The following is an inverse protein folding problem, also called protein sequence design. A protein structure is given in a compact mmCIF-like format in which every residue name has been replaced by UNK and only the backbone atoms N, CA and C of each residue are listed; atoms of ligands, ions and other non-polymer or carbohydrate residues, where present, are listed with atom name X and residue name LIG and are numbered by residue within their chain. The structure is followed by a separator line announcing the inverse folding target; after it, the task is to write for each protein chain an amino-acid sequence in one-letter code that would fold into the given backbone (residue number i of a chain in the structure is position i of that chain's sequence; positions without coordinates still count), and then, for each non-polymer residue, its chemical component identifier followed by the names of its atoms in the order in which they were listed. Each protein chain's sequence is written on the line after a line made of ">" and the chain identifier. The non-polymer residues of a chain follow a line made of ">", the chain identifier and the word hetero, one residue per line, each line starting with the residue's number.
data_IF_193098376776
#
_entry.id   IF_193098376776
#
_cell.length_a   1.000
_cell.length_b   1.000
_cell.length_c   1.000
_cell.angle_alpha   90.00
_cell.angle_beta   90.00
_cell.angle_gamma   90.00
#
_symmetry.space_group_name_H-M   'P 1'
#
loop_
_entity.id
_entity.type
_entity.pdbx_description
1 polymer ?
#
# COMPACT_ATOMS: atom_id res chain seq x y z
N UNK A 1 -53.84 4.25 13.76
CA UNK A 1 -52.92 5.00 12.45
C UNK A 1 -51.92 4.11 11.90
N UNK A 2 -52.15 3.70 10.96
CA UNK A 2 -51.27 3.09 10.23
C UNK A 2 -49.65 3.62 10.24
N UNK A 3 -49.26 3.14 10.64
CA UNK A 3 -47.57 3.62 10.53
C UNK A 3 -47.09 2.85 9.05
N UNK A 4 -47.08 3.70 8.09
CA UNK A 4 -46.27 3.38 6.78
C UNK A 4 -45.35 2.78 6.63
N UNK A 5 -45.18 1.48 5.98
CA UNK A 5 -44.21 0.42 5.94
C UNK A 5 -43.53 1.42 5.09
N UNK A 6 -42.12 1.53 5.77
CA UNK A 6 -41.11 1.91 4.94
C UNK A 6 -40.23 0.97 4.35
N UNK A 7 -39.61 1.21 3.64
CA UNK A 7 -38.64 0.09 2.37
C UNK A 7 -37.90 -0.55 3.15
N UNK A 8 -38.19 -1.69 3.84
CA UNK A 8 -37.17 -2.27 4.85
C UNK A 8 -36.54 -3.25 3.17
N UNK A 9 -35.29 -3.34 3.35
CA UNK A 9 -34.42 -4.16 2.65
C UNK A 9 -34.10 -5.34 3.35
N UNK A 10 -34.34 -6.60 2.77
CA UNK A 10 -33.80 -7.91 3.41
C UNK A 10 -32.21 -8.22 2.91
N UNK A 11 -31.56 -8.15 4.28
CA UNK A 11 -30.54 -8.76 3.98
C UNK A 11 -29.74 -10.11 3.78
N UNK A 12 -30.65 -10.70 4.33
CA UNK A 12 -30.69 -12.68 4.50
C UNK A 12 -31.84 -12.67 4.87
N UNK A 13 -32.20 -14.38 4.90
CA UNK A 13 -32.93 -15.12 5.52
C UNK A 13 -32.29 -16.74 5.68
N UNK A 14 -33.04 -16.80 7.01
CA UNK A 14 -32.07 -18.64 6.78
C UNK A 14 -33.23 -19.27 7.70
N UNK A 15 -32.77 -20.58 7.60
CA UNK A 15 -33.72 -21.70 8.13
C UNK A 15 -33.23 -22.32 9.81
N UNK A 16 -34.39 -22.02 10.52
CA UNK A 16 -33.14 -22.50 11.93
C UNK A 16 -34.11 -22.96 12.88
N UNK A 17 -33.36 -23.88 13.45
CA UNK A 17 -33.89 -24.39 15.03
C UNK A 17 -33.84 -23.96 15.72
N UNK A 18 -35.27 -23.21 16.78
CA UNK A 18 -35.04 -22.19 17.96
C UNK A 18 -35.11 -22.88 19.17
N UNK A 19 -34.62 -22.94 19.86
CA UNK A 19 -34.93 -23.30 21.56
C UNK A 19 -35.70 -22.02 22.51
N UNK A 20 -36.48 -22.00 23.06
CA UNK A 20 -36.96 -23.65 23.22
C UNK A 20 -38.42 -23.30 22.65
N UNK A 21 -38.37 -23.03 21.42
CA UNK A 21 -39.46 -22.80 20.97
C UNK A 21 -39.55 -24.59 19.91
N UNK A 22 -40.08 -25.53 20.47
CA UNK A 22 -40.49 -26.83 19.92
C UNK A 22 -41.23 -26.71 18.34
N UNK A 23 -40.99 -25.95 17.73
CA UNK A 23 -41.91 -25.36 16.30
C UNK A 23 -40.74 -26.67 15.78
N UNK A 24 -40.88 -27.49 14.77
CA UNK A 24 -40.77 -28.25 13.72
C UNK A 24 -39.18 -27.33 13.09
N UNK A 25 -37.77 -27.41 12.71
CA UNK A 25 -36.99 -27.00 12.16
C UNK A 25 -37.07 -26.23 11.00
N UNK A 26 -38.12 -26.75 9.83
CA UNK A 26 -38.56 -26.20 8.62
C UNK A 26 -39.43 -25.47 8.68
N UNK A 27 -40.15 -24.94 9.23
CA UNK A 27 -41.12 -23.71 9.52
C UNK A 27 -40.66 -22.03 10.08
N UNK A 28 -39.36 -22.24 10.48
CA UNK A 28 -38.82 -21.24 11.44
C UNK A 28 -38.01 -20.64 10.36
N UNK A 29 -37.85 -19.36 9.88
CA UNK A 29 -36.91 -18.98 9.56
C UNK A 29 -36.55 -17.59 10.45
N UNK A 30 -34.94 -16.92 10.41
CA UNK A 30 -34.69 -15.93 10.74
C UNK A 30 -34.55 -14.89 9.58
N UNK A 31 -34.87 -13.56 9.80
CA UNK A 31 -34.76 -12.64 8.92
C UNK A 31 -34.26 -11.30 8.96
N UNK A 32 -33.49 -10.96 8.29
CA UNK A 32 -32.34 -9.74 9.25
C UNK A 32 -32.72 -8.78 7.78
N UNK A 33 -33.17 -7.42 8.31
CA UNK A 33 -33.47 -6.51 7.33
C UNK A 33 -32.77 -4.89 7.48
N UNK A 34 -32.92 -3.68 7.05
CA UNK A 34 -32.37 -2.65 7.21
C UNK A 34 -32.84 -1.62 6.62
N UNK A 35 -34.09 -0.75 7.37
CA UNK A 35 -34.55 0.17 6.90
C UNK A 35 -33.73 1.41 6.21
N UNK A 36 -33.82 1.49 4.66
CA UNK A 36 -33.32 2.30 3.63
C UNK A 36 -33.36 3.78 4.37
N UNK A 37 -35.01 3.99 4.76
CA UNK A 37 -34.92 5.84 5.38
C UNK A 37 -34.02 5.85 6.53
N UNK A 38 -33.66 5.47 7.67
CA UNK A 38 -32.66 5.48 8.47
C UNK A 38 -31.24 4.35 8.84
N UNK A 39 -30.30 4.99 8.56
CA UNK A 39 -29.30 4.18 8.74
C UNK A 39 -28.71 3.95 10.05
N UNK A 40 -28.68 2.66 10.03
CA UNK A 40 -28.19 1.91 11.15
C UNK A 40 -29.15 1.45 11.72
N UNK A 41 -30.45 1.16 11.25
CA UNK A 41 -31.44 0.73 12.27
C UNK A 41 -31.87 -0.86 11.58
N UNK A 42 -30.95 -1.70 12.05
CA UNK A 42 -31.28 -2.75 11.84
C UNK A 42 -32.43 -3.85 12.28
N UNK A 43 -33.49 -4.53 11.92
CA UNK A 43 -34.85 -5.32 12.37
C UNK A 43 -33.75 -6.69 12.04
N UNK A 44 -33.85 -7.47 13.31
CA UNK A 44 -34.15 -9.15 13.06
C UNK A 44 -35.52 -9.37 13.23
N UNK A 45 -36.19 -10.55 12.65
CA UNK A 45 -37.45 -11.37 12.76
C UNK A 45 -37.36 -12.33 12.44
N UNK A 46 -38.33 -13.26 13.34
CA UNK A 46 -38.22 -14.45 13.56
C UNK A 46 -39.73 -14.55 12.73
N UNK A 47 -39.48 -15.56 11.88
CA UNK A 47 -40.64 -16.02 10.89
C UNK A 47 -41.28 -17.32 11.18
N UNK A 48 -42.52 -18.00 10.98
CA UNK A 48 -42.90 -18.44 10.94
C UNK A 48 -43.87 -19.15 9.79
N UNK A 49 -43.45 -20.11 8.88
CA UNK A 49 -44.15 -20.07 7.67
C UNK A 49 -45.24 -21.36 8.02
N UNK A 50 -46.33 -21.26 7.77
CA UNK A 50 -47.53 -22.72 8.01
C UNK A 50 -47.10 -23.19 6.84
N UNK A 51 -48.04 -24.62 6.44
CA UNK A 51 -48.37 -25.52 5.35
C UNK A 51 -48.53 -24.89 4.01
N UNK A 52 -49.89 -24.06 4.43
CA UNK A 52 -50.08 -23.25 3.57
C UNK A 52 -49.39 -22.21 3.05
N UNK A 53 -48.08 -21.74 3.14
CA UNK A 53 -47.11 -21.01 2.80
C UNK A 53 -46.88 -19.56 2.80
N UNK A 54 -48.16 -19.12 4.00
CA UNK A 54 -48.30 -18.03 4.43
C UNK A 54 -46.92 -17.75 5.95
N UNK A 55 -46.15 -17.02 5.59
CA UNK A 55 -45.52 -16.30 6.39
C UNK A 55 -45.69 -15.23 7.54
N UNK A 56 -45.81 -15.37 8.61
CA UNK A 56 -46.46 -14.56 9.50
C UNK A 56 -44.68 -14.43 11.27
N UNK A 57 -44.71 -13.10 10.96
CA UNK A 57 -43.71 -12.56 11.90
C UNK A 57 -43.69 -13.05 13.10
N UNK A 58 -43.02 -14.14 14.18
CA UNK A 58 -43.54 -14.30 15.22
C UNK A 58 -42.80 -13.02 16.48
N UNK A 59 -41.68 -12.69 16.07
CA UNK A 59 -41.04 -11.86 17.17
C UNK A 59 -40.23 -10.76 15.64
N UNK A 60 -39.83 -9.48 16.62
CA UNK A 60 -39.17 -8.76 16.23
C UNK A 60 -38.26 -7.94 17.19
N UNK A 61 -36.76 -8.01 16.63
CA UNK A 61 -36.08 -7.26 17.83
C UNK A 61 -34.84 -6.11 16.79
N UNK A 62 -35.21 -5.09 17.64
CA UNK A 62 -33.96 -4.04 17.23
C UNK A 62 -32.25 -4.65 17.44
N UNK A 63 -31.92 -4.58 16.60
CA UNK A 63 -30.70 -5.25 16.24
C UNK A 63 -29.59 -4.82 17.79
N UNK A 64 -30.10 -3.08 17.96
CA UNK A 64 -28.69 -2.50 19.21
C UNK A 64 -29.41 -3.32 20.26
N UNK A 65 -30.52 -3.40 20.32
CA UNK A 65 -31.27 -4.61 21.86
C UNK A 65 -30.59 -6.12 21.81
N UNK A 66 -29.63 -6.33 20.91
CA UNK A 66 -29.15 -7.66 21.05
C UNK A 66 -28.23 -8.15 21.51
N UNK A 67 -27.32 -9.10 21.91
CA UNK A 67 -26.38 -9.87 21.79
C UNK A 67 -26.32 -10.93 21.50
N UNK A 68 -25.29 -10.97 20.33
CA UNK A 68 -25.34 -12.45 19.44
C UNK A 68 -23.71 -13.38 19.86
N UNK A 69 -24.34 -14.35 20.27
CA UNK A 69 -22.53 -15.36 20.38
C UNK A 69 -22.69 -16.17 19.64
N UNK A 70 -21.91 -16.92 18.66
CA UNK A 70 -21.63 -17.93 18.19
C UNK A 70 -20.99 -19.48 19.29
N UNK A 71 -21.88 -19.83 19.54
CA UNK A 71 -21.32 -20.92 20.23
C UNK A 71 -21.04 -22.47 19.42
N UNK A 72 -21.34 -22.84 18.26
CA UNK A 72 -20.50 -23.71 17.84
C UNK A 72 -20.59 -23.22 16.19
N UNK A 73 -20.06 -23.97 15.46
CA UNK A 73 -19.61 -24.06 13.76
C UNK A 73 -21.79 -24.00 13.34
N UNK A 74 -22.41 -24.55 14.07
CA UNK A 74 -24.01 -24.72 13.61
C UNK A 74 -24.90 -24.52 14.56
N UNK A 75 -24.24 -23.19 15.85
CA UNK A 75 -24.98 -23.29 16.90
C UNK A 75 -25.19 -21.83 17.55
N UNK A 76 -25.56 -20.77 17.32
CA UNK A 76 -25.44 -19.79 17.23
C UNK A 76 -26.82 -19.34 19.25
N UNK A 77 -26.57 -18.20 19.70
CA UNK A 77 -27.51 -18.06 20.80
C UNK A 77 -27.58 -16.28 20.53
N UNK A 78 -28.90 -15.68 20.90
CA UNK A 78 -29.03 -14.37 20.58
C UNK A 78 -29.85 -14.15 22.77
N UNK A 79 -29.33 -13.02 23.03
CA UNK A 79 -30.06 -12.67 24.52
C UNK A 79 -30.20 -11.33 23.99
N UNK A 80 -31.45 -10.65 25.32
CA UNK A 80 -31.82 -9.26 24.73
C UNK A 80 -30.82 -8.60 25.89
N UNK A 81 -30.79 -7.15 25.73
CA UNK A 81 -29.88 -6.54 26.54
C UNK A 81 -31.13 -6.13 27.54
N UNK A 82 -32.46 -5.86 27.49
CA UNK A 82 -33.04 -5.42 28.41
C UNK A 82 -33.70 -6.65 29.07
N UNK A 83 -34.11 -6.58 30.35
CA UNK A 83 -35.05 -7.70 30.78
C UNK A 83 -36.33 -7.70 30.51
N UNK A 84 -36.47 -9.17 30.50
CA UNK A 84 -36.33 -10.14 30.96
C UNK A 84 -35.44 -11.10 29.80
N UNK A 85 -34.53 -11.54 30.49
CA UNK A 85 -33.16 -12.41 30.12
C UNK A 85 -33.68 -13.43 29.02
N UNK A 86 -34.48 -13.65 27.90
CA UNK A 86 -34.99 -14.13 27.14
C UNK A 86 -34.01 -14.87 25.86
N UNK A 87 -32.95 -16.26 26.26
CA UNK A 87 -31.90 -16.87 25.47
C UNK A 87 -32.50 -17.64 24.36
N UNK A 88 -32.46 -16.83 23.55
CA UNK A 88 -32.86 -17.78 21.95
C UNK A 88 -31.44 -18.45 21.27
N UNK A 89 -31.59 -19.84 21.56
CA UNK A 89 -30.07 -20.80 20.73
C UNK A 89 -31.20 -20.76 19.29
N UNK A 90 -29.95 -20.58 18.39
CA UNK A 90 -30.51 -20.89 16.77
C UNK A 90 -29.42 -21.97 16.30
N UNK A 91 -29.93 -23.11 15.93
CA UNK A 91 -29.61 -24.63 15.51
C UNK A 91 -29.32 -24.07 13.51
N UNK A 92 -28.54 -24.39 13.15
CA UNK A 92 -28.89 -23.89 11.60
C UNK A 92 -28.65 -25.47 11.03
N UNK A 93 -29.12 -25.64 9.27
CA UNK A 93 -29.20 -26.76 8.78
C UNK A 93 -27.48 -27.37 8.12
N UNK A 94 -27.12 -26.42 7.79
CA UNK A 94 -25.57 -26.64 7.48
C UNK A 94 -24.40 -25.32 8.69
N UNK A 95 -23.27 -26.16 8.31
CA UNK A 95 -21.99 -25.09 8.72
C UNK A 95 -21.90 -23.86 7.89
N UNK A 96 -22.10 -23.81 6.53
CA UNK A 96 -22.22 -22.81 5.18
C UNK A 96 -23.23 -21.56 5.92
N UNK A 97 -24.30 -22.06 6.15
CA UNK A 97 -25.58 -21.43 6.70
C UNK A 97 -25.33 -20.62 8.01
N UNK A 98 -24.72 -21.43 8.81
CA UNK A 98 -24.31 -20.96 10.12
C UNK A 98 -23.34 -19.43 9.95
N UNK A 99 -22.43 -20.05 9.13
CA UNK A 99 -21.30 -18.97 8.75
C UNK A 99 -21.38 -17.58 8.06
N UNK A 100 -22.35 -17.87 6.82
CA UNK A 100 -23.20 -16.90 6.24
C UNK A 100 -24.18 -16.15 6.93
N UNK A 101 -24.74 -16.74 7.79
CA UNK A 101 -25.25 -15.87 8.67
C UNK A 101 -24.72 -14.84 9.76
N UNK A 102 -23.89 -15.46 10.41
CA UNK A 102 -23.21 -14.88 10.99
C UNK A 102 -22.23 -13.88 10.87
N UNK A 103 -21.73 -14.20 9.58
CA UNK A 103 -20.68 -12.79 8.80
C UNK A 103 -22.05 -11.62 8.67
N UNK A 104 -23.29 -11.66 8.05
CA UNK A 104 -24.53 -10.76 7.92
C UNK A 104 -24.70 -10.33 9.96
N UNK A 105 -24.87 -10.83 10.19
CA UNK A 105 -25.46 -10.49 11.94
C UNK A 105 -24.29 -9.64 12.36
N UNK A 106 -23.05 -10.25 12.13
CA UNK A 106 -22.03 -9.33 13.62
C UNK A 106 -21.81 -8.21 12.50
N UNK A 107 -21.44 -8.20 11.11
CA UNK A 107 -21.52 -6.66 10.23
C UNK A 107 -22.47 -5.66 10.68
N UNK A 108 -23.59 -6.21 10.39
CA UNK A 108 -24.76 -5.66 11.04
C UNK A 108 -25.22 -4.65 12.45
N UNK A 109 -24.51 -5.99 13.47
CA UNK A 109 -24.38 -5.39 14.36
C UNK A 109 -23.47 -4.24 15.03
N UNK A 110 -22.36 -4.37 14.31
CA UNK A 110 -21.00 -3.45 14.06
C UNK A 110 -21.73 -2.12 13.81
N UNK A 111 -22.10 -2.09 12.77
CA UNK A 111 -22.71 -0.92 12.10
C UNK A 111 -24.07 -0.12 12.88
N UNK A 112 -24.97 -1.14 13.93
CA UNK A 112 -25.66 -0.68 14.08
C UNK A 112 -25.37 0.42 15.60
N UNK A 113 -24.11 -0.08 16.00
CA UNK A 113 -23.28 0.45 16.92
C UNK A 113 -22.54 1.39 16.92
N UNK A 114 -22.16 1.21 15.17
CA UNK A 114 -21.38 2.55 15.13
C UNK A 114 -22.22 3.79 14.68
N UNK A 115 -23.31 3.81 14.55
CA UNK A 115 -24.29 4.51 14.57
C UNK A 115 -24.98 5.34 15.47
N UNK A 116 -25.20 4.57 16.27
CA UNK A 116 -25.74 4.63 17.52
C UNK A 116 -24.36 5.81 18.44
N UNK A 117 -23.64 5.72 18.36
CA UNK A 117 -22.15 5.98 18.79
C UNK A 117 -21.94 7.25 18.42
N UNK A 118 -22.11 7.56 17.00
CA UNK A 118 -22.12 8.96 16.22
C UNK A 118 -23.56 10.13 16.78
N UNK A 119 -24.56 9.26 17.16
CA UNK A 119 -25.50 9.80 17.51
C UNK A 119 -26.08 10.32 19.42
N UNK A 120 -24.74 10.37 20.02
CA UNK A 120 -24.64 10.74 21.46
C UNK A 120 -23.06 10.99 21.80
N UNK A 121 -23.00 12.24 21.27
CA UNK A 121 -21.79 13.25 21.93
C UNK A 121 -22.27 13.39 23.35
N UNK A 122 -21.06 13.66 24.50
CA UNK A 122 -21.30 13.99 25.63
C UNK A 122 -21.62 13.04 26.81
N UNK A 123 -21.27 13.07 28.26
CA UNK A 123 -20.18 13.59 28.80
C UNK A 123 -19.67 12.95 30.41
N UNK A 124 -18.81 13.17 31.19
CA UNK A 124 -18.76 12.21 32.36
C UNK A 124 -18.07 10.66 32.28
N UNK A 125 -17.09 10.85 33.14
CA UNK A 125 -16.83 11.16 34.39
C UNK A 125 -16.38 10.11 35.11
N UNK A 126 -14.81 9.77 35.67
CA UNK A 126 -14.84 8.64 36.93
C UNK A 126 -15.99 8.02 37.32
N UNK A 127 -15.58 6.87 37.49
CA UNK A 127 -15.76 5.85 39.12
C UNK A 127 -15.92 4.61 38.93
N UNK A 128 -15.24 3.72 39.67
CA UNK A 128 -15.21 2.52 40.18
C UNK A 128 -15.18 1.14 40.19
N UNK A 129 -14.29 0.18 40.58
CA UNK A 129 -13.99 -1.06 40.30
C UNK A 129 -15.62 -2.07 41.01
N UNK A 130 -15.53 -2.95 40.34
CA UNK A 130 -15.93 -4.09 40.92
C UNK A 130 -15.96 -5.21 40.33
N UNK A 131 -14.81 -6.00 41.00
CA UNK A 131 -14.83 -7.37 40.44
C UNK A 131 -16.08 -8.61 40.57
N UNK A 132 -16.26 -9.00 39.40
CA UNK A 132 -16.98 -9.96 39.26
C UNK A 132 -17.57 -11.00 37.97
N UNK A 133 -16.98 -12.20 38.13
CA UNK A 133 -16.25 -13.57 37.34
C UNK A 133 -16.27 -12.91 35.78
N UNK A 134 -14.84 -12.98 35.48
CA UNK A 134 -14.29 -12.53 34.04
C UNK A 134 -14.52 -14.28 33.38
N UNK A 135 -14.80 -14.17 32.47
CA UNK A 135 -15.13 -14.85 31.57
C UNK A 135 -13.85 -15.30 30.89
N UNK A 136 -13.12 -15.83 31.02
CA UNK A 136 -11.87 -16.76 30.57
C UNK A 136 -11.70 -16.06 29.04
N UNK A 137 -12.20 -16.50 27.99
CA UNK A 137 -13.01 -16.15 26.98
C UNK A 137 -12.93 -14.36 26.28
N UNK A 138 -13.28 -14.02 27.50
CA UNK A 138 -13.64 -12.15 27.81
C UNK A 138 -11.73 -12.03 28.07
N UNK A 139 -11.31 -12.32 29.05
CA UNK A 139 -9.97 -12.12 29.34
C UNK A 139 -9.37 -12.05 28.12
N UNK A 140 -9.28 -13.40 28.13
CA UNK A 140 -8.51 -13.60 26.58
C UNK A 140 -8.34 -12.61 25.38
N UNK A 141 -9.42 -12.32 25.02
CA UNK A 141 -9.47 -11.02 23.77
C UNK A 141 -9.42 -9.84 24.79
N UNK A 142 -9.68 -9.54 25.75
CA UNK A 142 -9.15 -8.50 26.29
C UNK A 142 -7.66 -8.05 26.60
N UNK A 143 -6.54 -9.34 26.20
CA UNK A 143 -5.12 -9.40 26.80
C UNK A 143 -4.75 -9.39 25.44
N UNK A 144 -5.14 -10.22 24.24
CA UNK A 144 -5.09 -9.87 23.26
C UNK A 144 -4.99 -8.13 22.28
N UNK A 145 -6.38 -7.65 22.95
CA UNK A 145 -6.58 -6.42 22.60
C UNK A 145 -5.03 -5.16 23.29
N UNK A 146 -5.10 -6.00 24.71
CA UNK A 146 -4.06 -4.91 25.09
C UNK A 146 -2.79 -5.28 24.42
N UNK A 147 -2.41 -6.22 24.06
CA UNK A 147 -0.77 -6.28 23.35
C UNK A 147 -0.80 -5.73 21.99
N UNK A 148 -2.02 -5.46 21.49
CA UNK A 148 -2.02 -4.74 19.91
C UNK A 148 -1.74 -3.39 20.23
N UNK A 149 -2.70 -2.83 21.43
CA UNK A 149 -2.29 -1.58 22.43
C UNK A 149 -0.64 -0.64 22.71
N UNK A 150 -0.53 -2.07 23.71
CA UNK A 150 1.33 -2.42 23.98
C UNK A 150 2.34 -1.98 23.08
N UNK A 151 1.58 -3.01 21.80
CA UNK A 151 2.13 -2.80 20.26
C UNK A 151 2.64 -1.74 19.34
N UNK A 152 1.15 -1.28 19.76
CA UNK A 152 1.36 0.37 19.14
C UNK A 152 1.72 1.46 20.20
N UNK A 153 1.91 1.34 21.43
CA UNK A 153 2.39 2.22 22.35
C UNK A 153 4.32 2.17 22.14
N UNK A 154 4.70 0.78 22.30
CA UNK A 154 6.19 0.31 21.94
C UNK A 154 6.30 1.23 21.01
N UNK A 155 5.85 1.10 19.39
CA UNK A 155 6.42 1.48 18.37
C UNK A 155 6.40 2.46 17.98
N UNK A 156 5.39 3.60 18.59
CA UNK A 156 5.32 4.91 18.67
C UNK A 156 6.14 5.79 19.50
N UNK A 157 6.68 5.01 21.04
CA UNK A 157 7.98 5.54 21.82
C UNK A 157 9.25 5.26 21.50
N UNK A 158 9.02 4.14 20.35
CA UNK A 158 10.65 4.08 19.67
C UNK A 158 10.96 2.78 20.10
N UNK A 159 10.59 2.24 21.39
CA UNK A 159 11.19 1.07 22.15
C UNK A 159 10.88 -0.40 21.50
N UNK A 160 12.61 -0.43 20.79
CA UNK A 160 12.42 -1.27 19.43
C UNK A 160 12.52 -2.79 20.20
N UNK A 161 12.94 -2.72 22.34
CA UNK A 161 12.83 -4.04 22.50
C UNK A 161 11.55 -4.63 23.31
N UNK A 162 10.86 -3.42 23.39
CA UNK A 162 9.54 -3.63 23.77
C UNK A 162 8.26 -4.28 22.83
N UNK A 163 8.88 -4.09 21.97
CA UNK A 163 7.77 -3.49 20.15
C UNK A 163 8.37 -5.71 19.66
N UNK A 164 9.29 -5.59 19.37
CA UNK A 164 10.08 -6.94 19.50
C UNK A 164 9.31 -7.96 20.02
N UNK A 165 8.92 -7.79 21.79
CA UNK A 165 8.61 -8.79 22.26
C UNK A 165 7.14 -8.69 22.26
N UNK A 166 5.99 -7.64 22.21
CA UNK A 166 4.67 -7.50 21.68
C UNK A 166 4.63 -7.96 20.43
N UNK A 167 5.21 -8.29 19.59
CA UNK A 167 5.06 -8.58 18.12
C UNK A 167 5.37 -10.01 18.22
N UNK A 168 6.25 -10.63 18.44
CA UNK A 168 6.75 -12.11 19.27
C UNK A 168 5.32 -12.83 19.80
N UNK A 169 4.97 -12.26 20.71
CA UNK A 169 3.99 -12.85 21.37
C UNK A 169 1.84 -12.65 20.62
N UNK A 170 2.16 -11.55 20.09
CA UNK A 170 1.07 -11.58 18.66
C UNK A 170 1.32 -12.90 17.52
N UNK A 171 2.43 -13.02 17.09
CA UNK A 171 2.68 -13.76 16.44
C UNK A 171 2.57 -15.32 16.63
N UNK A 172 3.00 -15.38 17.87
CA UNK A 172 2.44 -17.46 18.62
C UNK A 172 1.37 -17.62 18.39
N UNK A 173 0.44 -16.29 18.59
CA UNK A 173 -0.96 -16.59 18.77
C UNK A 173 -1.72 -16.67 17.34
N UNK A 174 -1.75 -16.30 16.57
CA UNK A 174 -1.26 -16.17 15.34
C UNK A 174 -3.01 -15.38 15.05
N UNK A 175 -2.77 -14.59 15.27
CA UNK A 175 -3.57 -13.35 15.26
C UNK A 175 -4.09 -12.55 13.97
N UNK A 176 -5.00 -12.31 13.55
CA UNK A 176 -5.27 -11.71 12.15
C UNK A 176 -5.23 -10.01 12.44
N UNK A 177 -4.27 -9.69 12.43
CA UNK A 177 -4.32 -7.88 12.85
C UNK A 177 -4.36 -6.88 11.09
N UNK A 178 -4.80 -5.71 11.77
CA UNK A 178 -4.87 -4.58 10.54
C UNK A 178 -4.00 -3.72 11.01
N UNK A 179 -3.00 -4.18 11.11
CA UNK A 179 -1.81 -2.84 10.75
C UNK A 179 -1.99 -1.45 9.89
N UNK A 180 -2.01 -0.82 10.42
CA UNK A 180 -2.37 0.91 9.81
C UNK A 180 -1.65 1.73 10.27
N UNK A 181 -1.05 2.62 9.20
CA UNK A 181 -0.61 4.64 10.20
C UNK A 181 -1.32 4.78 10.67
N UNK A 182 -1.68 5.47 11.93
CA UNK A 182 -2.72 6.57 12.31
C UNK A 182 -3.09 7.43 11.09
N UNK A 183 -3.86 7.96 10.86
CA UNK A 183 -4.45 8.74 9.77
C UNK A 183 -4.14 10.46 10.62
N UNK A 184 -2.66 10.58 10.48
CA UNK A 184 -2.49 12.13 10.55
C UNK A 184 -3.31 12.94 9.80
N UNK A 185 -4.35 13.85 10.64
CA UNK A 185 -4.57 15.03 9.40
C UNK A 185 -3.68 15.36 8.76
N UNK A 186 -3.60 14.82 7.43
CA UNK A 186 -3.03 15.54 6.42
C UNK A 186 -3.40 17.18 5.88
N UNK A 187 -2.74 18.02 6.75
CA UNK A 187 -3.52 19.25 6.15
C UNK A 187 -2.75 18.71 4.60
N UNK A 188 -3.46 18.95 3.87
CA UNK A 188 -2.75 19.21 2.02
C UNK A 188 -1.21 20.31 2.16
N UNK A 189 -0.50 20.13 3.43
CA UNK A 189 0.75 21.15 2.88
C UNK A 189 1.83 20.10 1.90
N UNK A 190 2.54 21.23 1.29
CA UNK A 190 3.49 20.71 0.83
C UNK A 190 4.89 20.78 1.56
N UNK A 191 5.38 19.70 1.47
CA UNK A 191 6.88 19.54 2.07
C UNK A 191 7.79 20.00 1.25
N UNK A 192 8.74 20.11 1.58
CA UNK A 192 10.34 20.23 0.89
C UNK A 192 11.21 18.87 1.21
N UNK A 193 10.93 18.25 0.28
CA UNK A 193 11.85 16.84 0.05
C UNK A 193 13.81 17.10 -0.50
N UNK A 194 14.62 16.94 0.62
CA UNK A 194 15.78 16.82 0.21
C UNK A 194 15.85 15.68 -0.97
N UNK A 195 16.51 16.04 -2.05
CA UNK A 195 16.67 15.15 -2.98
C UNK A 195 17.85 15.07 -3.23
N UNK A 196 18.94 13.82 -2.92
CA UNK A 196 20.46 13.44 -3.30
C UNK A 196 20.11 12.72 -5.00
N UNK A 197 20.59 13.42 -5.71
CA UNK A 197 20.65 12.79 -6.86
C UNK A 197 21.77 12.01 -7.74
N UNK A 198 22.30 11.07 -7.56
CA UNK A 198 23.03 10.03 -8.02
C UNK A 198 22.88 9.72 -9.51
N UNK A 199 24.56 9.76 -10.24
CA UNK A 199 24.70 8.32 -11.55
C UNK A 199 25.62 7.86 -11.51
N UNK A 200 26.47 6.83 -12.20
CA UNK A 200 27.31 6.24 -12.28
C UNK A 200 28.71 6.91 -12.08
N UNK A 201 28.87 8.66 -11.99
CA UNK A 201 30.38 9.19 -12.18
C UNK A 201 29.89 10.12 -10.87
N UNK A 202 28.70 11.05 -11.31
CA UNK A 202 28.62 12.03 -10.38
C UNK A 202 27.68 12.54 -8.73
N UNK A 203 27.43 13.17 -8.23
CA UNK A 203 26.53 13.28 -7.07
C UNK A 203 26.02 15.07 -7.45
N UNK A 204 24.58 15.42 -6.87
CA UNK A 204 24.12 16.56 -6.61
C UNK A 204 22.85 16.68 -5.50
N UNK A 205 22.52 17.61 -4.86
CA UNK A 205 21.32 17.81 -4.26
C UNK A 205 20.68 18.15 -5.30
N UNK A 206 18.98 18.23 -4.47
CA UNK A 206 18.19 19.22 -5.01
C UNK A 206 16.93 19.23 -4.16
N UNK A 207 15.99 20.25 -4.05
CA UNK A 207 15.17 20.43 -2.99
C UNK A 207 13.94 20.26 -3.77
N UNK A 208 12.74 19.76 -3.74
CA UNK A 208 11.75 18.82 -4.52
C UNK A 208 10.86 19.22 -3.80
N UNK A 209 9.00 20.36 -3.68
CA UNK A 209 8.07 20.22 -3.05
C UNK A 209 7.10 19.03 -3.38
N UNK A 210 6.47 18.54 -2.34
CA UNK A 210 5.70 17.49 -2.49
C UNK A 210 4.75 17.15 -1.61
N UNK A 211 3.88 16.85 -2.03
CA UNK A 211 2.85 15.80 -1.08
C UNK A 211 3.04 14.80 -0.24
N UNK A 212 3.16 14.42 0.88
CA UNK A 212 3.41 13.13 1.59
C UNK A 212 2.09 11.80 0.82
N UNK A 213 1.14 12.38 1.10
CA UNK A 213 0.26 11.32 -0.01
C UNK A 213 0.32 11.29 -1.71
N UNK A 214 1.44 12.12 -2.17
CA UNK A 214 1.47 11.58 -3.62
C UNK A 214 2.30 10.21 -3.95
N UNK A 215 2.52 9.13 -5.20
CA UNK A 215 2.70 8.22 -5.32
C UNK A 215 4.53 8.54 -6.13
N UNK A 216 5.38 7.42 -5.73
CA UNK A 216 6.13 7.36 -6.32
C UNK A 216 6.17 7.31 -8.01
N UNK A 217 5.41 6.78 -8.49
CA UNK A 217 4.83 7.38 -10.24
C UNK A 217 5.11 8.88 -10.26
N UNK A 218 4.22 9.54 -9.27
CA UNK A 218 3.71 10.80 -9.48
C UNK A 218 4.99 11.60 -8.89
N UNK A 219 5.79 11.58 -8.67
CA UNK A 219 6.94 12.22 -8.34
C UNK A 219 8.30 11.61 -9.27
N UNK A 220 7.93 10.55 -10.11
CA UNK A 220 8.94 10.44 -11.29
C UNK A 220 8.19 11.34 -12.39
N UNK A 221 7.03 11.50 -12.72
CA UNK A 221 6.12 12.51 -13.23
C UNK A 221 6.85 14.09 -13.28
N UNK A 222 7.02 14.60 -12.14
CA UNK A 222 7.10 15.31 -11.76
C UNK A 222 8.55 15.44 -11.92
N UNK A 223 9.87 15.21 -11.36
CA UNK A 223 11.13 15.10 -11.65
C UNK A 223 11.12 14.95 -13.20
N UNK A 224 10.48 14.57 -14.30
CA UNK A 224 10.70 14.22 -15.47
C UNK A 224 10.07 15.77 -16.43
N UNK A 225 8.75 16.57 -15.69
CA UNK A 225 8.49 17.51 -16.08
C UNK A 225 9.61 18.53 -16.01
N UNK A 226 10.22 18.58 -14.41
CA UNK A 226 10.60 19.53 -14.08
C UNK A 226 12.43 19.85 -14.25
N UNK A 227 12.85 18.40 -14.58
CA UNK A 227 14.14 18.18 -15.05
C UNK A 227 14.72 17.30 -15.95
N UNK A 228 13.19 16.79 -16.48
CA UNK A 228 13.67 16.32 -17.87
C UNK A 228 13.71 15.05 -17.45
N UNK A 229 14.30 14.01 -16.19
CA UNK A 229 14.45 12.65 -16.26
C UNK A 229 13.60 11.85 -16.65
N UNK A 230 13.62 10.99 -17.64
CA UNK A 230 12.01 10.45 -18.10
C UNK A 230 12.17 8.91 -16.40
N UNK A 231 10.86 9.02 -16.38
CA UNK A 231 10.75 8.27 -15.65
C UNK A 231 11.26 6.83 -15.38
N UNK A 232 11.50 5.78 -17.00
CA UNK A 232 12.21 4.77 -16.64
C UNK A 232 14.08 4.91 -16.43
N UNK A 233 14.21 5.99 -16.21
CA UNK A 233 16.07 6.35 -15.42
C UNK A 233 15.84 6.56 -14.56
N UNK A 234 15.02 6.45 -13.78
CA UNK A 234 14.81 7.16 -12.45
C UNK A 234 14.44 5.84 -11.37
N UNK A 235 15.94 5.51 -10.13
CA UNK A 235 15.69 4.69 -9.45
C UNK A 235 15.49 5.52 -8.31
N UNK A 236 14.41 5.22 -7.11
CA UNK A 236 14.34 6.04 -6.14
C UNK A 236 14.52 5.07 -5.23
N UNK A 237 15.34 5.51 -4.15
CA UNK A 237 15.64 4.91 -3.00
C UNK A 237 14.90 5.96 -1.60
N UNK A 238 14.75 5.08 -0.95
CA UNK A 238 13.87 5.89 0.92
C UNK A 238 14.35 4.94 1.42
N UNK A 239 15.25 5.33 2.98
CA UNK A 239 15.02 4.69 3.86
C UNK A 239 15.52 3.25 3.71
N UNK A 240 16.45 3.24 2.69
CA UNK A 240 17.61 1.81 2.20
C UNK A 240 16.27 0.92 1.25
N UNK A 241 15.37 1.19 1.05
CA UNK A 241 14.55 0.58 -0.18
C UNK A 241 14.45 1.47 -1.15
N UNK A 242 14.71 0.30 -2.26
CA UNK A 242 13.69 0.42 -3.59
C UNK A 242 12.85 1.13 -4.09
N UNK A 243 11.99 1.91 -4.15
CA UNK A 243 10.45 2.73 -3.98
C UNK A 243 9.68 2.03 -5.23
N UNK A 244 8.71 1.71 -5.08
CA UNK A 244 7.71 0.81 -5.84
C UNK A 244 6.74 1.88 -6.36
N UNK A 245 6.32 2.09 -7.63
CA UNK A 245 5.22 3.14 -8.11
C UNK A 245 4.08 3.51 -7.62
N UNK A 246 3.56 2.60 -7.34
CA UNK A 246 2.20 2.61 -6.82
C UNK A 246 2.28 2.85 -5.03
N UNK A 247 3.56 3.11 -4.04
CA UNK A 247 2.96 3.02 -2.91
C UNK A 247 3.64 4.72 -2.97
N UNK A 248 3.53 5.90 -1.92
CA UNK A 248 3.18 7.07 -1.33
C UNK A 248 4.56 7.28 -0.83
N UNK A 249 4.90 8.48 -0.74
CA UNK A 249 6.10 9.03 -0.12
C UNK A 249 5.91 8.82 1.40
N UNK A 250 4.68 9.22 1.87
CA UNK A 250 4.60 9.17 3.55
C UNK A 250 4.86 7.17 3.81
N UNK A 251 4.40 6.28 2.81
CA UNK A 251 4.86 4.92 3.31
C UNK A 251 5.87 4.78 3.23
N UNK A 252 7.56 5.38 2.97
CA UNK A 252 8.20 5.47 2.76
C UNK A 252 9.30 5.96 3.81
N UNK A 253 8.63 6.81 4.97
CA UNK A 253 8.49 7.47 5.85
C UNK A 253 8.81 9.42 5.58
N UNK A 254 8.36 9.79 4.40
CA UNK A 254 8.09 10.87 3.97
C UNK A 254 7.31 11.90 4.66
N UNK A 255 7.11 12.44 5.88
CA UNK A 255 6.67 13.65 6.56
C UNK A 255 7.16 15.03 6.59
N UNK A 256 7.88 15.19 6.75
CA UNK A 256 8.67 16.36 7.24
C UNK A 256 9.25 17.31 6.08
N UNK A 257 9.58 18.60 6.24
CA UNK A 257 10.36 19.24 5.79
C UNK A 257 12.02 18.85 6.04
N UNK A 258 12.89 19.05 5.12
CA UNK A 258 13.80 18.50 5.26
C UNK A 258 14.10 16.95 4.87
N UNK A 259 13.36 16.13 4.80
CA UNK A 259 13.39 14.75 4.84
C UNK A 259 13.96 14.20 3.74
N UNK A 260 14.35 12.94 3.72
CA UNK A 260 15.49 12.57 2.61
C UNK A 260 15.42 11.65 1.48
N UNK A 261 15.42 11.77 0.52
CA UNK A 261 15.20 10.42 -0.60
C UNK A 261 16.59 10.88 -1.55
N UNK A 262 16.92 9.41 -1.86
CA UNK A 262 18.16 9.26 -3.05
C UNK A 262 17.19 9.28 -4.24
N UNK A 263 17.55 9.09 -5.43
CA UNK A 263 17.35 9.31 -6.94
C UNK A 263 19.08 9.15 -7.46
N UNK A 264 18.97 7.55 -8.28
CA UNK A 264 19.73 7.14 -8.80
C UNK A 264 19.29 7.31 -10.16
N UNK A 265 20.20 7.75 -11.28
CA UNK A 265 20.06 7.47 -12.65
C UNK A 265 20.62 6.82 -13.55
N UNK A 266 19.97 5.99 -14.19
CA UNK A 266 20.31 4.82 -15.05
C UNK A 266 20.99 5.92 -16.72
N UNK A 267 21.55 5.64 -17.29
CA UNK A 267 21.76 5.65 -18.70
C UNK A 267 20.53 5.28 -19.42
N UNK A 268 20.33 6.18 -20.37
CA UNK A 268 19.18 5.87 -21.46
C UNK A 268 19.47 3.90 -22.10
N UNK A 269 20.55 3.79 -22.33
CA UNK A 269 20.65 2.27 -22.77
C UNK A 269 20.58 1.50 -21.85
N UNK A 270 20.34 1.51 -20.31
CA UNK A 270 20.21 0.82 -19.32
C UNK A 270 18.22 1.07 -18.87
N UNK A 271 18.33 1.93 -18.66
CA UNK A 271 16.74 2.02 -19.48
C UNK A 271 15.31 1.16 -20.28
N UNK A 272 16.57 1.21 -21.21
CA UNK A 272 15.99 0.32 -22.43
C UNK A 272 15.19 1.61 -23.40
N UNK A 273 15.71 2.67 -23.27
CA UNK A 273 14.92 3.82 -24.16
C UNK A 273 15.54 3.54 -25.16
N UNK A 274 14.82 3.28 -25.89
CA UNK A 274 15.15 2.35 -27.96
C UNK A 274 14.98 4.59 -28.51
N UNK A 275 15.70 4.84 -29.37
CA UNK A 275 15.66 5.52 -30.09
C UNK A 275 14.20 5.41 -30.74
N UNK A 276 13.66 5.06 -31.39
CA UNK A 276 11.85 4.57 -31.63
C UNK A 276 10.99 5.03 -31.23
N UNK A 277 11.01 5.21 -29.38
CA UNK A 277 10.25 5.70 -28.94
C UNK A 277 10.09 7.50 -28.34
N UNK A 278 11.35 8.05 -28.94
CA UNK A 278 11.66 9.05 -28.90
C UNK A 278 10.85 9.99 -29.69
N UNK A 279 10.48 9.50 -30.92
CA UNK A 279 9.86 10.01 -31.79
C UNK A 279 8.41 10.63 -31.68
N UNK A 280 7.66 9.26 -31.28
CA UNK A 280 6.47 9.16 -31.13
C UNK A 280 5.78 10.52 -29.74
N UNK A 281 6.62 10.76 -28.40
CA UNK A 281 6.44 11.71 -28.04
C UNK A 281 6.83 13.08 -28.22
N UNK A 282 7.35 13.07 -29.47
CA UNK A 282 7.74 14.30 -29.71
C UNK A 282 6.88 14.80 -30.51
N UNK A 283 5.90 14.29 -31.62
CA UNK A 283 5.13 14.70 -32.04
C UNK A 283 3.37 15.08 -31.37
N UNK A 284 3.22 14.26 -30.44
CA UNK A 284 1.85 14.50 -29.33
C UNK A 284 2.34 16.10 -28.71
N UNK A 285 3.14 16.09 -28.40
CA UNK A 285 3.28 18.08 -27.64
C UNK A 285 3.36 19.05 -28.09
N UNK A 286 3.10 19.02 -29.82
CA UNK A 286 3.21 19.77 -31.16
C UNK A 286 1.82 20.35 -31.43
N UNK A 287 0.80 19.17 -30.99
CA UNK A 287 -0.54 19.19 -31.19
C UNK A 287 -1.58 20.06 -30.22
N UNK A 288 -0.84 20.79 -28.62
CA UNK A 288 -1.80 20.95 -28.30
C UNK A 288 -1.62 22.59 -27.74
N UNK A 289 -1.14 23.57 -28.40
CA UNK A 289 -1.43 24.92 -28.30
C UNK A 289 -1.97 25.98 -29.74
N UNK A 290 -2.71 25.96 -29.61
CA UNK A 290 -3.50 26.44 -31.00
C UNK A 290 -4.28 27.84 -30.30
N UNK A 291 -4.73 28.62 -29.61
CA UNK A 291 -5.66 29.40 -29.53
C UNK A 291 -5.86 30.20 -31.15
N UNK A 292 -7.41 29.92 -31.28
CA UNK A 292 -7.42 30.47 -32.99
C UNK A 292 -8.15 31.96 -33.05
N UNK A 293 -6.77 32.93 -33.75
CA UNK A 293 -7.71 33.63 -34.46
C UNK A 293 -6.82 34.36 -35.69
N UNK A 294 -7.31 34.66 -36.61
CA UNK A 294 -7.63 35.49 -37.61
C UNK A 294 -6.27 36.03 -38.37
N UNK A 295 -6.10 35.79 -39.73
CA UNK A 295 -5.86 36.51 -41.03
C UNK A 295 -4.56 37.06 -41.83
N UNK A 296 -3.92 36.36 -42.63
CA UNK A 296 -3.87 36.85 -44.02
C UNK A 296 -2.65 37.90 -44.41
N UNK A 297 -1.51 37.61 -45.38
CA UNK A 297 -0.82 37.94 -45.97
C UNK A 297 0.42 36.86 -46.70
N UNK A 298 0.60 36.81 -48.15
CA UNK A 298 1.04 36.06 -49.08
C UNK A 298 2.22 36.27 -49.20
N UNK A 299 3.01 34.28 -49.61
CA UNK A 299 3.66 34.06 -50.22
C UNK A 299 4.81 35.25 -51.96
N UNK A 300 5.94 34.42 -51.69
CA UNK A 300 6.42 34.10 -52.67
C UNK A 300 7.68 32.78 -52.45
N UNK A 301 7.73 32.35 -53.06
CA UNK A 301 9.19 31.27 -53.50
C UNK A 301 9.43 31.36 -54.83
N UNK A 302 11.04 30.70 -55.49
CA UNK A 302 12.16 30.09 -54.81
C UNK A 302 13.34 30.36 -55.16
N UNK A 303 14.17 29.55 -53.60
CA UNK A 303 15.65 29.45 -54.09
C UNK A 303 16.31 29.05 -53.22
N UNK A 304 16.56 27.37 -53.22
CA UNK A 304 17.81 27.34 -52.44
C UNK A 304 17.81 25.87 -51.12
N UNK A 305 18.39 25.19 -51.42
CA UNK A 305 18.65 23.86 -50.15
C UNK A 305 19.37 24.46 -49.22
N UNK A 306 18.10 24.84 -47.86
CA UNK A 306 19.18 25.19 -46.45
C UNK A 306 18.72 24.31 -45.37
N UNK A 307 19.61 23.00 -45.80
CA UNK A 307 19.56 22.39 -44.46
C UNK A 307 19.19 22.71 -43.29
N UNK A 308 18.20 22.70 -42.67
CA UNK A 308 18.39 23.29 -41.30
C UNK A 308 18.68 21.99 -39.95
N UNK A 309 19.83 22.30 -39.59
CA UNK A 309 20.68 21.80 -38.78
C UNK A 309 19.79 21.84 -37.43
N UNK A 310 18.48 21.24 -37.44
CA UNK A 310 18.31 21.15 -35.93
C UNK A 310 19.72 20.02 -34.63
N UNK A 311 20.32 21.21 -33.69
CA UNK A 311 21.57 20.74 -33.00
C UNK A 311 21.05 20.15 -31.99
N UNK A 312 21.49 18.55 -32.07
CA UNK A 312 21.52 17.70 -31.08
C UNK A 312 22.31 18.26 -29.86
N UNK A 313 21.27 18.14 -28.97
CA UNK A 313 22.17 18.45 -27.70
C UNK A 313 22.73 16.96 -27.08
N UNK A 314 24.74 16.50 -27.83
CA UNK A 314 24.97 16.29 -27.06
C UNK A 314 25.56 16.57 -25.55
N UNK A 315 25.22 15.82 -24.53
CA UNK A 315 25.79 16.36 -23.55
C UNK A 315 27.08 15.12 -23.07
N UNK A 316 28.05 15.18 -24.45
CA UNK A 316 29.52 14.95 -23.96
C UNK A 316 30.18 16.44 -24.61
N UNK A 317 31.26 16.53 -23.63
CA UNK A 317 32.12 17.76 -23.60
C UNK A 317 33.23 17.35 -25.05
N UNK A 318 33.84 18.42 -25.81
CA UNK A 318 34.81 17.58 -26.67
C UNK A 318 35.96 17.42 -26.15
N UNK A 319 36.54 16.04 -26.50
CA UNK A 319 38.05 16.32 -26.27
C UNK A 319 38.75 17.27 -26.91
N UNK A 320 39.68 18.02 -25.94
CA UNK A 320 40.44 18.87 -26.48
C UNK A 320 41.80 17.83 -25.99
N UNK A 321 43.02 18.02 -27.61
CA UNK A 321 44.21 17.35 -27.48
C UNK A 321 45.26 18.26 -27.26
N UNK A 322 46.35 17.85 -26.98
CA UNK A 322 47.68 18.58 -26.89
C UNK A 322 48.32 19.22 -26.10
N UNK A 323 48.84 19.01 -24.78
CA UNK A 323 50.85 19.11 -24.66
C UNK A 323 51.16 20.80 -23.93
N UNK A 324 51.45 20.61 -22.76
CA UNK A 324 52.21 21.24 -22.62
C UNK A 324 53.04 22.84 -21.99
N UNK A 325 52.88 23.41 -21.07
CA UNK A 325 54.29 24.04 -21.02
C UNK A 325 53.55 25.06 -19.79
N UNK A 326 54.04 25.93 -18.53
CA UNK A 326 55.02 27.03 -18.04
C UNK A 326 54.20 27.62 -16.69
N UNK A 327 54.52 27.51 -15.33
CA UNK A 327 54.81 28.73 -14.41
C UNK A 327 53.54 29.35 -14.11
N UNK A 328 54.18 29.71 -12.84
CA UNK A 328 53.40 31.39 -11.96
C UNK A 328 52.34 31.31 -11.47
N UNK A 329 52.47 31.52 -10.14
CA UNK A 329 51.17 31.40 -8.90
C UNK A 329 51.27 32.62 -8.56
N UNK A 330 49.88 33.46 -7.58
CA UNK A 330 50.09 34.33 -6.44
C UNK A 330 48.65 33.79 -5.84
N UNK A 331 48.26 33.95 -4.51
CA UNK A 331 46.83 33.29 -3.91
C UNK A 331 46.22 35.21 -3.44
N UNK A 332 44.99 34.98 -2.71
CA UNK A 332 44.80 34.25 -1.30
C UNK A 332 43.55 33.76 -1.07
N UNK A 333 43.27 32.76 0.05
CA UNK A 333 42.87 32.52 0.86
C UNK A 333 40.82 33.02 0.98
N UNK A 334 40.00 31.78 1.22
CA UNK A 334 38.41 31.67 1.69
C UNK A 334 38.22 30.64 1.81
N UNK A 335 38.56 30.30 3.56
CA UNK A 335 37.61 29.46 4.44
C UNK A 335 37.02 28.17 3.43
N UNK A 336 37.91 27.29 3.47
CA UNK A 336 37.01 25.88 3.00
C UNK A 336 36.21 25.25 4.12
N UNK A 337 35.07 25.10 4.39
CA UNK A 337 34.33 24.36 5.25
C UNK A 337 34.28 22.80 5.06
N UNK A 338 35.15 22.59 5.01
CA UNK A 338 35.46 20.89 4.69
C UNK A 338 35.78 20.55 6.44
N UNK A 339 34.85 20.08 7.43
CA UNK A 339 35.07 19.12 8.10
C UNK A 339 33.57 18.72 8.73
N UNK A 340 33.30 17.27 9.07
CA UNK A 340 32.32 16.54 9.84
C UNK A 340 30.94 16.28 8.56
N UNK A 341 31.11 15.25 7.80
CA UNK A 341 30.36 14.28 8.12
C UNK A 341 31.22 12.66 7.98
N UNK A 342 31.48 12.22 9.38
CA UNK A 342 32.54 11.37 9.20
C UNK A 342 32.08 9.87 8.68
N UNK A 343 33.04 9.91 7.30
CA UNK A 343 32.86 8.26 6.64
C UNK A 343 33.05 7.10 7.27
N UNK A 344 32.57 6.88 8.29
CA UNK A 344 33.06 5.84 9.12
C UNK A 344 31.93 4.69 9.75
N UNK A 345 31.14 4.99 8.78
CA UNK A 345 29.61 3.36 9.10
C UNK A 345 29.41 2.83 7.98
N UNK A 346 30.15 2.15 7.08
CA UNK A 346 30.01 1.21 6.12
C UNK A 346 31.53 0.36 6.14
N UNK A 347 31.95 0.29 7.41
CA UNK A 347 33.56 -0.70 7.10
C UNK A 347 33.28 -1.58 8.76
N UNK A 348 32.33 -2.98 8.82
CA UNK A 348 32.32 -3.60 9.62
C UNK A 348 32.16 -4.84 9.08
N UNK A 349 33.43 -6.06 8.01
CA UNK A 349 33.03 -7.18 7.43
C UNK A 349 33.37 -7.38 6.43
N UNK A 350 34.85 -7.46 6.57
CA UNK A 350 36.01 -8.67 5.72
C UNK A 350 37.23 -8.74 5.89
N UNK A 351 38.11 -8.63 6.87
CA UNK A 351 39.63 -9.20 6.83
C UNK A 351 39.30 -10.77 6.62
N UNK A 352 39.40 -10.55 5.49
CA UNK A 352 40.21 -12.47 4.92
C UNK A 352 40.78 -11.66 3.46
N UNK A 353 42.48 -12.27 3.67
CA UNK A 353 43.04 -12.19 2.43
C UNK A 353 42.93 -13.66 1.73
N UNK A 354 43.24 -12.79 0.71
CA UNK A 354 43.78 -13.35 -1.02
C UNK A 354 42.98 -14.34 -1.45
N UNK A 355 43.01 -14.08 -3.04
CA UNK A 355 42.00 -14.91 -4.29
C UNK A 355 40.88 -15.64 -3.85
N UNK A 356 40.14 -15.08 -4.93
CA UNK A 356 39.31 -15.37 -6.28
C UNK A 356 38.70 -14.36 -6.76
N UNK A 357 38.61 -13.87 -7.82
CA UNK A 357 37.71 -12.70 -8.39
C UNK A 357 36.33 -13.73 -8.82
N UNK A 358 35.34 -13.77 -8.02
CA UNK A 358 33.98 -13.99 -8.21
C UNK A 358 33.19 -12.85 -8.61
N UNK A 359 33.46 -12.53 -10.11
CA UNK A 359 32.44 -11.29 -10.35
C UNK A 359 30.89 -11.29 -10.23
N UNK A 360 30.37 -10.89 -9.26
CA UNK A 360 28.83 -11.06 -9.12
C UNK A 360 27.99 -10.74 -10.41
N UNK A 361 26.77 -10.67 -10.05
CA UNK A 361 25.67 -10.57 -11.27
C UNK A 361 24.57 -9.23 -10.95
N UNK A 362 24.74 -8.91 -12.18
CA UNK A 362 24.07 -6.95 -12.02
C UNK A 362 22.66 -7.69 -12.13
N UNK A 363 21.66 -7.31 -11.39
CA UNK A 363 20.14 -7.30 -11.88
C UNK A 363 19.77 -6.78 -12.81
N UNK A 364 18.87 -7.51 -14.21
CA UNK A 364 18.15 -6.98 -14.41
C UNK A 364 17.37 -5.66 -14.04
N UNK A 365 16.39 -6.01 -13.27
CA UNK A 365 15.94 -5.03 -12.47
C UNK A 365 16.19 -4.03 -12.14
N UNK A 366 16.74 -3.98 -10.88
CA UNK A 366 17.45 -3.70 -9.97
C UNK A 366 19.43 -2.52 -10.10
N UNK A 367 19.49 -3.28 -10.72
CA UNK A 367 21.22 -3.31 -11.39
C UNK A 367 22.04 -3.22 -10.22
N UNK A 368 21.29 -3.87 -8.69
CA UNK A 368 22.44 -3.98 -7.62
C UNK A 368 23.38 -5.11 -8.08
N UNK A 369 24.61 -5.31 -7.70
CA UNK A 369 25.51 -6.18 -8.01
C UNK A 369 25.66 -7.46 -7.35
N UNK A 370 24.58 -8.47 -7.27
CA UNK A 370 24.55 -9.41 -6.50
C UNK A 370 25.66 -10.40 -6.05
N UNK A 371 25.81 -10.84 -5.04
CA UNK A 371 26.96 -12.19 -4.89
C UNK A 371 26.58 -13.19 -6.00
N UNK A 372 27.28 -13.84 -6.86
CA UNK A 372 27.61 -14.71 -7.99
C UNK A 372 26.40 -15.87 -7.34
N UNK A 373 26.52 -16.57 -6.24
CA UNK A 373 26.31 -17.24 -5.74
C UNK A 373 24.38 -17.02 -5.30
N UNK A 374 23.95 -15.94 -5.01
CA UNK A 374 22.77 -15.56 -5.40
C UNK A 374 21.75 -16.25 -5.99
N UNK A 375 20.53 -16.45 -5.61
CA UNK A 375 19.47 -16.61 -6.75
C UNK A 375 18.53 -15.18 -7.32
N UNK A 376 18.70 -14.93 -6.66
CA UNK A 376 18.24 -13.70 -6.83
C UNK A 376 18.30 -12.35 -6.83
N UNK A 377 18.28 -10.98 -6.90
CA UNK A 377 18.61 -9.58 -6.25
C UNK A 377 18.27 -9.63 -4.79
N UNK A 378 19.27 -9.25 -4.33
CA UNK A 378 19.22 -8.97 -2.83
C UNK A 378 18.37 -7.64 -2.48
N UNK A 379 17.90 -6.61 -3.39
CA UNK A 379 17.35 -6.06 -3.36
C UNK A 379 15.96 -5.62 -4.09
N UNK A 380 15.92 -6.53 -4.85
CA UNK A 380 14.06 -6.39 -5.40
C UNK A 380 13.84 -7.91 -5.48
N UNK A 381 14.80 -8.59 -5.57
CA UNK A 381 14.19 -10.33 -5.22
C UNK A 381 14.19 -10.82 -6.89
N UNK A 382 14.37 -9.85 -7.33
CA UNK A 382 14.15 -10.20 -9.33
C UNK A 382 14.80 -11.71 -9.61
N UNK A 383 14.74 -12.48 -10.19
CA UNK A 383 15.62 -13.87 -10.32
C UNK A 383 16.86 -13.69 -11.34
N UNK A 384 17.93 -14.43 -10.77
CA UNK A 384 19.14 -14.12 -11.94
C UNK A 384 18.74 -14.93 -13.15
N UNK A 385 19.61 -13.92 -14.13
CA UNK A 385 19.25 -14.19 -15.31
C UNK A 385 20.55 -15.78 -15.46
N UNK A 386 19.50 -17.21 -16.40
CA UNK A 386 20.30 -17.94 -16.51
C UNK A 386 20.84 -17.36 -17.56
N UNK A 387 22.10 -18.22 -17.62
CA UNK A 387 23.80 -17.81 -18.46
C UNK A 387 23.10 -18.60 -19.91
N UNK A 388 22.94 -18.31 -20.90
CA UNK A 388 22.31 -18.53 -22.43
C UNK A 388 22.77 -19.77 -22.67
N UNK A 389 22.18 -20.94 -22.47
CA UNK A 389 22.35 -22.28 -23.01
C UNK A 389 23.44 -22.32 -23.80
N UNK A 390 24.88 -22.16 -24.28
CA UNK A 390 25.38 -22.72 -25.55
C UNK A 390 25.31 -24.40 -25.93
N UNK A 391 24.13 -24.94 -26.56
CA UNK A 391 23.69 -25.47 -26.93
C UNK A 391 22.90 -25.79 -28.56
N UNK A 392 23.39 -25.07 -28.70
CA UNK A 392 22.24 -24.79 -30.08
C UNK A 392 23.57 -24.56 -31.25
N UNK A 393 24.82 -24.43 -31.48
CA UNK A 393 25.79 -24.05 -32.85
C UNK A 393 26.47 -25.13 -32.81
N UNK A 394 25.87 -26.67 -32.39
CA UNK A 394 26.93 -27.88 -33.05
C UNK A 394 25.78 -28.30 -34.06
N UNK A 395 24.59 -28.43 -33.86
CA UNK A 395 23.69 -29.16 -34.56
C UNK A 395 23.37 -28.52 -35.72
N UNK A 396 23.79 -27.37 -36.40
CA UNK A 396 23.66 -27.13 -37.91
C UNK A 396 24.89 -27.32 -38.93
N UNK A 397 25.79 -27.78 -38.14
CA UNK A 397 27.38 -28.63 -39.02
C UNK A 397 27.02 -29.56 -39.24
N UNK A 398 26.28 -30.22 -38.94
CA UNK A 398 26.57 -32.01 -39.46
C UNK A 398 25.65 -31.76 -40.21
N UNK A 399 24.22 -31.26 -40.22
CA UNK A 399 23.48 -31.27 -41.78
C UNK A 399 24.04 -30.80 -42.74
N UNK A 400 25.11 -30.07 -43.21
CA UNK A 400 26.18 -29.88 -44.23
C UNK A 400 27.57 -30.63 -44.72
N UNK A 401 27.09 -31.60 -43.97
CA UNK A 401 28.50 -32.46 -44.51
C UNK A 401 27.53 -33.86 -44.98
N UNK A 402 26.60 -33.76 -45.02
CA UNK A 402 25.74 -35.03 -45.67
C UNK A 402 24.50 -34.65 -46.59
N UNK A 403 24.67 -33.92 -47.30
CA UNK A 403 24.09 -33.65 -48.59
C UNK A 403 25.14 -33.28 -49.93
#
# INVERSE_FOLDING_TARGET
>A
MAVSSGCSTVLMSVRVSVRPLSVGSDSLRLQLSMNANRAGLFTLTLRHTDRGGRSVSLAEFDLRSVKYEIKSARSHEMRLNKPPHDSLTFTFRSEQEAQEWGTVMMSSLRESHRVANISHPSDDGEQNMKCGERNPSVLSLSMKEELCLELSRAIEAGDTHAAVHYATDLAKQQITLSIQPAPRDTDDTEISLAVVVEDASSSCCVTVKVLPHVTIASLKQQMFVEYGFHPRVQRWVIAQCLCSDGRSLASYGIYRDGDTAFLYLLSARHACLGQQQQQENGVSMLTAAAPLNATLGPTPAPSGPVSHDWRGYSTLPPRLSHSSTGSGGCGPEKHSVSDIINLEMLQLGSKHKSSNTQSGWSCPSCTFINKSTRPGCEICSTDRPNPPNHSGVQQEKARRSNQ
#
